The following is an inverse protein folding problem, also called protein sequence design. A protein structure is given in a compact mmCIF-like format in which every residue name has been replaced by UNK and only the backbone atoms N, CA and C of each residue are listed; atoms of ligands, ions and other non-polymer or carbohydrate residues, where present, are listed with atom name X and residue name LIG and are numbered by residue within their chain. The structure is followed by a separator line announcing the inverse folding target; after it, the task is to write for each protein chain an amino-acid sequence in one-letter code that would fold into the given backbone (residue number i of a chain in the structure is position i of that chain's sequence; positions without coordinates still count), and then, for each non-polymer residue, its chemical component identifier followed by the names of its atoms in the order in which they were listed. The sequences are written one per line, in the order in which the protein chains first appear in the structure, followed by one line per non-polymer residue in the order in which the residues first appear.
data_IF_360735004363
#
_entry.id   IF_360735004363
#
_cell.length_a   1.000
_cell.length_b   1.000
_cell.length_c   1.000
_cell.angle_alpha   90.00
_cell.angle_beta   90.00
_cell.angle_gamma   90.00
#
_symmetry.space_group_name_H-M   'P 1'
#
loop_
_entity.id
_entity.type
_entity.pdbx_description
1 polymer ?
#
# COMPACT_ATOMS: atom_id res chain seq x y z
N UNK A 1 10.83 16.17 -20.75
CA UNK A 1 9.70 15.16 -20.91
C UNK A 1 10.45 13.43 -20.90
N UNK A 2 10.01 13.31 -20.07
CA UNK A 2 11.22 11.69 -20.21
C UNK A 2 9.51 10.92 -20.30
N UNK A 3 10.10 9.74 -21.62
CA UNK A 3 8.79 9.50 -22.43
C UNK A 3 8.35 8.20 -21.29
N UNK A 4 6.80 7.98 -21.50
CA UNK A 4 6.21 7.01 -20.34
C UNK A 4 6.73 5.73 -20.39
N UNK A 5 7.30 5.35 -21.56
CA UNK A 5 8.21 3.93 -21.31
C UNK A 5 9.61 3.90 -20.70
N UNK A 6 9.87 3.67 -19.45
CA UNK A 6 11.04 3.87 -18.96
C UNK A 6 12.06 2.73 -19.10
N UNK A 7 11.65 1.61 -19.90
CA UNK A 7 12.50 0.59 -20.05
C UNK A 7 13.35 1.13 -21.17
N UNK A 8 14.74 0.68 -20.56
CA UNK A 8 15.68 0.95 -21.85
C UNK A 8 16.56 0.00 -22.23
N UNK A 9 16.96 0.07 -23.48
CA UNK A 9 18.44 -0.88 -23.62
C UNK A 9 19.69 -0.49 -23.03
N UNK A 10 20.32 -1.09 -23.57
CA UNK A 10 22.24 -0.09 -22.81
C UNK A 10 22.12 0.63 -23.36
N UNK A 11 22.14 1.96 -21.96
CA UNK A 11 22.70 3.40 -22.03
C UNK A 11 24.19 3.35 -22.46
N UNK A 12 24.32 3.32 -24.42
CA UNK A 12 25.04 3.83 -24.93
C UNK A 12 26.49 4.84 -24.13
N UNK A 13 26.15 5.42 -23.40
CA UNK A 13 26.89 6.29 -22.93
C UNK A 13 27.19 6.65 -21.19
N UNK A 14 26.72 5.23 -20.63
CA UNK A 14 27.16 5.30 -19.33
C UNK A 14 28.78 4.75 -19.09
N UNK A 15 29.83 4.83 -18.10
CA UNK A 15 30.73 3.92 -18.17
C UNK A 15 31.08 2.67 -17.74
N UNK A 16 32.02 2.03 -18.10
CA UNK A 16 31.97 0.38 -18.20
C UNK A 16 31.75 0.03 -16.81
N UNK A 17 31.49 0.66 -15.67
CA UNK A 17 31.02 0.34 -14.51
C UNK A 17 29.08 -0.35 -14.49
N UNK A 18 28.57 0.21 -15.73
CA UNK A 18 27.23 -0.28 -15.95
C UNK A 18 27.54 -1.38 -17.60
N UNK A 19 28.43 -1.71 -17.63
CA UNK A 19 28.81 -3.25 -18.49
C UNK A 19 28.60 -4.14 -17.90
N UNK A 20 27.35 -4.44 -17.10
CA UNK A 20 26.88 -5.76 -16.39
C UNK A 20 26.08 -6.41 -17.47
N UNK A 21 25.65 -7.56 -16.81
CA UNK A 21 25.17 -9.01 -17.66
C UNK A 21 23.85 -8.60 -17.95
N UNK A 22 22.79 -7.45 -17.40
CA UNK A 22 21.61 -7.21 -17.47
C UNK A 22 21.65 -6.79 -18.82
N UNK A 23 20.58 -6.63 -19.80
CA UNK A 23 20.58 -6.21 -21.20
C UNK A 23 19.34 -5.35 -20.91
N UNK A 24 18.56 -4.72 -20.20
CA UNK A 24 17.87 -3.49 -19.97
C UNK A 24 17.61 -2.97 -18.52
N UNK A 25 17.31 -1.55 -18.51
CA UNK A 25 17.30 -1.11 -17.21
C UNK A 25 15.86 -0.48 -16.84
N UNK A 26 15.32 -0.55 -16.06
CA UNK A 26 14.32 0.60 -16.16
C UNK A 26 14.67 1.74 -14.86
N UNK A 27 14.48 2.58 -15.40
CA UNK A 27 14.63 4.10 -15.15
C UNK A 27 13.11 4.11 -14.13
N UNK A 28 13.36 4.78 -12.69
CA UNK A 28 12.46 4.72 -11.89
C UNK A 28 12.45 6.68 -11.33
N UNK A 29 11.44 7.54 -12.00
CA UNK A 29 12.11 8.62 -11.50
C UNK A 29 11.20 8.90 -10.41
N UNK A 30 12.06 9.37 -9.09
CA UNK A 30 12.03 9.03 -7.80
C UNK A 30 11.70 11.10 -6.82
N UNK A 31 12.06 12.03 -7.59
CA UNK A 31 12.08 13.34 -7.84
C UNK A 31 12.75 14.12 -8.51
N UNK A 32 12.50 14.96 -8.93
CA UNK A 32 13.46 16.13 -10.02
C UNK A 32 15.02 15.91 -9.81
N UNK A 33 14.97 15.41 -9.25
CA UNK A 33 16.91 15.22 -9.15
C UNK A 33 17.10 13.44 -8.63
N UNK A 34 16.10 13.12 -8.38
CA UNK A 34 16.48 11.67 -7.67
C UNK A 34 16.51 10.48 -8.68
N UNK A 35 16.74 9.57 -9.30
CA UNK A 35 16.41 8.58 -10.08
C UNK A 35 16.83 6.92 -9.52
N UNK A 36 16.16 5.87 -9.44
CA UNK A 36 16.47 4.89 -9.38
C UNK A 36 16.84 4.11 -10.49
N UNK A 37 18.00 3.09 -11.02
CA UNK A 37 18.46 2.42 -11.97
C UNK A 37 18.32 1.36 -11.38
N UNK A 38 17.28 0.50 -12.11
CA UNK A 38 16.67 -0.89 -11.56
C UNK A 38 17.44 -2.27 -12.65
N UNK A 39 18.12 -3.24 -12.80
CA UNK A 39 18.39 -4.24 -14.10
C UNK A 39 16.94 -5.06 -14.43
N UNK A 40 16.99 -5.16 -15.08
CA UNK A 40 15.69 -6.06 -15.80
C UNK A 40 16.11 -6.87 -16.82
N UNK A 41 15.49 -8.56 -16.05
CA UNK A 41 16.08 -9.62 -16.91
C UNK A 41 14.62 -9.48 -18.11
N UNK A 42 13.73 -8.93 -17.88
CA UNK A 42 12.46 -9.85 -18.97
C UNK A 42 11.41 -8.97 -18.01
N UNK A 43 10.73 -7.96 -19.44
CA UNK A 43 9.26 -7.91 -19.26
C UNK A 43 8.52 -9.09 -19.69
N UNK A 44 7.49 -8.77 -18.27
CA UNK A 44 6.48 -10.33 -18.65
C UNK A 44 5.47 -10.27 -19.34
N UNK A 45 4.79 -8.96 -19.22
CA UNK A 45 3.57 -8.46 -19.49
C UNK A 45 3.62 -6.76 -19.51
N UNK A 46 2.46 -6.11 -19.97
CA UNK A 46 2.16 -4.84 -20.37
C UNK A 46 0.68 -5.05 -20.61
N UNK A 47 0.01 -3.99 -19.98
CA UNK A 47 -1.19 -3.54 -20.58
C UNK A 47 -1.28 -2.08 -19.85
N UNK A 48 -2.32 -1.46 -21.02
CA UNK A 48 -2.78 0.06 -20.79
C UNK A 48 -4.00 -0.14 -20.76
N UNK A 49 -4.59 -0.20 -19.62
CA UNK A 49 -6.05 0.13 -18.86
C UNK A 49 -6.74 1.29 -18.86
N UNK A 50 -8.05 1.48 -18.89
CA UNK A 50 -8.52 2.50 -18.93
C UNK A 50 -7.99 3.66 -17.81
N UNK A 51 -7.07 2.79 -16.80
CA UNK A 51 -6.76 4.25 -15.65
C UNK A 51 -4.94 3.91 -15.43
N UNK A 52 -4.44 2.98 -16.14
CA UNK A 52 -3.16 3.28 -15.96
C UNK A 52 -2.17 1.91 -16.72
N UNK A 53 -0.89 2.56 -17.33
CA UNK A 53 -0.31 1.75 -17.39
C UNK A 53 0.59 0.51 -16.58
N UNK A 54 -0.08 -0.46 -16.72
CA UNK A 54 -0.03 -1.99 -15.59
C UNK A 54 1.41 -2.92 -16.35
N UNK A 55 2.41 -2.82 -15.99
CA UNK A 55 3.50 -3.68 -16.36
C UNK A 55 4.15 -4.24 -15.32
N UNK A 56 4.41 -5.59 -15.84
CA UNK A 56 5.16 -6.81 -15.09
C UNK A 56 6.51 -7.21 -15.54
N UNK A 57 7.70 -7.27 -14.74
CA UNK A 57 9.00 -7.11 -14.94
C UNK A 57 9.59 -8.10 -14.10
N UNK A 58 10.73 -8.99 -14.52
CA UNK A 58 11.23 -9.98 -13.62
C UNK A 58 12.93 -8.85 -13.44
N UNK A 59 12.80 -8.26 -12.32
CA UNK A 59 14.10 -7.63 -12.05
C UNK A 59 15.07 -8.42 -11.41
N UNK A 60 16.23 -8.21 -11.97
CA UNK A 60 17.40 -8.73 -11.18
C UNK A 60 17.67 -8.77 -9.48
N UNK A 61 17.20 -8.11 -8.81
CA UNK A 61 17.18 -8.52 -7.45
C UNK A 61 15.89 -8.18 -6.29
N UNK A 62 15.02 -7.76 -7.08
CA UNK A 62 14.07 -8.06 -6.44
C UNK A 62 12.46 -8.88 -6.69
N UNK A 63 12.97 -9.39 -8.04
CA UNK A 63 12.21 -11.02 -8.41
C UNK A 63 11.27 -10.35 -9.64
N UNK A 64 9.80 -10.84 -9.82
CA UNK A 64 8.67 -10.08 -10.48
C UNK A 64 8.23 -9.15 -9.60
N UNK A 65 8.01 -7.90 -10.47
CA UNK A 65 7.66 -6.83 -10.03
C UNK A 65 6.71 -6.23 -10.49
N UNK A 66 5.73 -5.55 -10.11
CA UNK A 66 4.27 -4.55 -10.40
C UNK A 66 4.94 -3.53 -10.93
N UNK A 67 4.83 -2.70 -12.01
CA UNK A 67 4.77 -1.02 -12.04
C UNK A 67 3.70 -0.72 -12.35
N UNK A 68 2.63 0.39 -11.60
CA UNK A 68 2.04 1.16 -12.42
C UNK A 68 2.50 2.69 -13.14
N UNK A 69 2.31 3.03 -14.19
CA UNK A 69 2.47 4.01 -14.68
C UNK A 69 4.28 4.63 -14.80
N UNK A 70 5.18 3.58 -14.25
CA UNK A 70 6.49 3.53 -14.46
C UNK A 70 6.78 4.08 -13.24
N UNK A 71 6.42 3.47 -11.84
CA UNK A 71 6.55 3.43 -10.77
C UNK A 71 5.93 1.91 -10.18
N UNK A 72 7.56 1.58 -9.14
CA UNK A 72 7.34 0.42 -8.38
C UNK A 72 6.25 0.25 -7.69
N UNK A 73 4.87 -1.06 -7.38
CA UNK A 73 4.01 -0.81 -6.59
C UNK A 73 4.38 -1.75 -5.86
N UNK A 74 4.39 -3.26 -6.12
CA UNK A 74 4.59 -4.44 -5.80
C UNK A 74 6.14 -5.12 -6.42
N UNK A 75 6.95 -5.60 -5.37
CA UNK A 75 8.09 -6.27 -5.54
C UNK A 75 8.36 -8.20 -4.87
N UNK A 76 8.18 -9.40 -5.46
CA UNK A 76 8.38 -10.24 -4.60
C UNK A 76 9.18 -10.65 -3.60
N UNK A 77 10.38 -9.98 -3.44
CA UNK A 77 11.46 -10.04 -2.48
C UNK A 77 11.20 -9.47 -1.37
N UNK A 78 10.04 -8.42 -1.08
CA UNK A 78 9.86 -7.56 -0.40
C UNK A 78 8.21 -7.06 -0.14
N UNK A 79 7.23 -7.63 -0.90
CA UNK A 79 5.96 -7.28 -0.78
C UNK A 79 5.43 -7.14 0.72
N UNK A 80 5.65 -8.88 1.35
CA UNK A 80 5.41 -8.78 2.32
C UNK A 80 5.58 -7.78 3.27
N UNK A 81 6.56 -7.21 3.50
CA UNK A 81 6.76 -6.41 4.62
C UNK A 81 5.88 -5.05 4.30
N UNK A 82 5.54 -4.47 3.17
CA UNK A 82 4.50 -3.67 3.23
C UNK A 82 3.40 -4.54 3.45
N UNK A 83 2.57 -5.44 2.89
CA UNK A 83 1.25 -5.21 3.26
C UNK A 83 1.37 -5.90 4.86
N UNK A 84 1.99 -6.82 5.15
CA UNK A 84 2.19 -7.41 7.18
C UNK A 84 2.15 -6.07 7.83
N UNK A 85 2.48 -4.42 7.28
CA UNK A 85 3.07 -3.80 8.45
C UNK A 85 1.37 -2.77 7.93
N UNK A 86 0.65 -3.01 6.63
CA UNK A 86 -0.49 -1.85 6.83
C UNK A 86 -1.99 -3.17 6.85
N UNK A 87 -1.75 -4.36 6.94
CA UNK A 87 -3.11 -5.04 7.16
C UNK A 87 -2.92 -5.32 8.69
N UNK A 88 -1.79 -6.21 9.51
CA UNK A 88 -1.98 -6.42 10.57
C UNK A 88 -1.85 -6.12 11.67
N UNK A 89 -1.28 -4.46 11.75
CA UNK A 89 -1.58 -3.59 13.34
C UNK A 89 -3.34 -3.42 13.36
N UNK A 90 -4.08 -3.30 12.08
CA UNK A 90 -5.11 -2.58 11.98
C UNK A 90 -6.24 -3.96 12.69
N UNK A 91 -5.56 -4.88 11.89
CA UNK A 91 -6.39 -6.09 12.55
C UNK A 91 -6.10 -6.76 14.48
N UNK A 92 -5.28 -6.34 14.78
CA UNK A 92 -4.89 -6.12 16.05
C UNK A 92 -5.19 -5.20 17.43
N UNK A 93 -5.14 -4.07 16.34
CA UNK A 93 -5.80 -2.70 17.06
C UNK A 93 -7.41 -3.13 17.42
N UNK A 94 -8.15 -3.43 16.19
CA UNK A 94 -9.59 -3.81 15.97
C UNK A 94 -9.92 -4.45 17.54
N UNK A 95 -10.97 -3.80 18.04
CA UNK A 95 -12.14 -4.70 18.83
C UNK A 95 -12.33 -5.74 18.28
N UNK A 96 -12.88 -5.68 17.01
CA UNK A 96 -13.94 -6.75 16.20
C UNK A 96 -12.97 -6.85 14.97
N UNK A 97 -13.05 -7.79 14.27
CA UNK A 97 -12.65 -7.61 12.67
C UNK A 97 -13.31 -8.68 11.65
N UNK A 98 -14.50 -8.68 12.57
CA UNK A 98 -15.34 -9.39 11.23
C UNK A 98 -16.12 -9.28 9.80
N UNK A 99 -15.45 -7.66 9.62
CA UNK A 99 -16.42 -7.29 8.49
C UNK A 99 -15.20 -5.76 8.45
N UNK A 100 -14.24 -6.26 6.86
CA UNK A 100 -13.51 -5.62 6.68
C UNK A 100 -13.92 -4.87 5.40
N UNK A 101 -13.37 -3.81 5.16
CA UNK A 101 -13.01 -3.24 3.76
C UNK A 101 -12.37 -3.13 3.32
N UNK A 102 -11.59 -3.34 2.15
CA UNK A 102 -10.74 -2.74 1.31
C UNK A 102 -10.68 -1.58 0.12
N UNK A 103 -10.10 -1.00 0.33
CA UNK A 103 -10.26 0.37 -1.06
C UNK A 103 -8.86 0.51 -1.37
N UNK A 104 -9.28 0.31 -3.41
CA UNK A 104 -8.26 -0.27 -4.03
C UNK A 104 -7.66 -1.86 -3.64
N UNK A 105 -5.99 -2.28 -3.50
CA UNK A 105 -5.53 -3.27 -3.41
C UNK A 105 -5.96 -4.07 -4.79
N UNK A 106 -5.65 -3.80 -6.11
CA UNK A 106 -6.12 -4.47 -7.05
C UNK A 106 -5.32 -5.86 -7.45
N UNK A 107 -4.12 -5.81 -6.81
CA UNK A 107 -2.75 -7.15 -6.43
C UNK A 107 -3.51 -7.91 -5.85
N UNK A 108 -4.16 -7.65 -4.70
CA UNK A 108 -4.68 -9.17 -3.82
C UNK A 108 -3.89 -9.25 -2.53
N UNK A 109 -2.65 -9.03 -2.51
CA UNK A 109 -1.39 -9.05 -1.57
C UNK A 109 -2.56 -8.33 -0.09
N UNK A 110 -3.13 -7.64 -0.07
CA UNK A 110 -3.34 -6.76 1.37
C UNK A 110 -4.95 -7.84 1.45
N UNK A 111 -6.05 -8.46 0.78
CA UNK A 111 -6.53 -9.29 0.77
C UNK A 111 -6.28 -10.79 1.41
N UNK A 112 -4.93 -11.07 0.64
CA UNK A 112 -4.71 -12.44 1.18
C UNK A 112 -4.11 -12.43 2.61
N UNK A 113 -3.85 -11.11 2.90
CA UNK A 113 -3.06 -10.95 4.41
C UNK A 113 -4.12 -10.57 5.17
N UNK A 114 -5.31 -9.92 4.90
CA UNK A 114 -6.61 -9.96 5.90
C UNK A 114 -7.03 -11.58 5.92
N UNK A 115 -7.63 -12.40 5.07
CA UNK A 115 -8.05 -13.65 4.86
C UNK A 115 -7.49 -14.56 5.87
N UNK A 116 -5.85 -14.53 5.99
CA UNK A 116 -5.15 -14.93 7.05
C UNK A 116 -5.73 -14.88 8.55
N UNK A 117 -6.97 -14.10 8.86
CA UNK A 117 -7.57 -13.93 10.17
C UNK A 117 -8.77 -14.68 10.07
N UNK A 118 -8.96 -15.67 11.05
CA UNK A 118 -10.37 -16.79 11.36
C UNK A 118 -11.19 -15.95 11.35
N UNK A 119 -11.40 -15.15 12.42
CA UNK A 119 -12.22 -13.82 12.97
C UNK A 119 -12.90 -13.10 11.84
N UNK A 120 -12.10 -13.20 10.71
CA UNK A 120 -12.96 -12.34 9.77
C UNK A 120 -14.27 -13.35 8.84
N UNK A 121 -15.38 -12.78 8.77
CA UNK A 121 -16.40 -13.15 8.01
C UNK A 121 -16.97 -12.71 6.79
N UNK A 122 -16.52 -11.05 6.55
CA UNK A 122 -16.99 -10.59 5.27
C UNK A 122 -15.71 -9.55 5.02
N UNK A 123 -15.20 -9.42 3.64
CA UNK A 123 -14.29 -8.66 2.85
C UNK A 123 -14.96 -8.55 1.59
N UNK A 124 -14.97 -6.85 1.92
CA UNK A 124 -15.81 -6.33 0.25
C UNK A 124 -14.31 -5.23 0.04
N UNK A 125 -13.98 -6.10 -1.24
CA UNK A 125 -12.97 -5.18 -1.77
C UNK A 125 -13.15 -4.17 -3.26
N UNK A 126 -13.04 -3.10 -3.11
CA UNK A 126 -13.09 -2.37 -3.77
C UNK A 126 -12.14 -1.77 -5.16
N UNK A 127 -12.18 -2.17 -5.83
CA UNK A 127 -11.16 -1.40 -6.78
C UNK A 127 -11.41 -1.15 -8.33
N UNK A 128 -11.46 0.11 -8.77
CA UNK A 128 -11.49 0.47 -10.06
C UNK A 128 -11.14 -0.23 -11.01
N UNK A 129 -10.00 -0.14 -11.00
CA UNK A 129 -9.19 -1.46 -12.39
C UNK A 129 -9.71 -2.26 -12.36
N UNK A 130 -10.63 -3.05 -12.76
CA UNK A 130 -10.63 -4.82 -13.15
C UNK A 130 -9.53 -5.08 -14.17
N UNK A 131 -9.01 -4.51 -14.94
CA UNK A 131 -7.31 -5.06 -15.26
C UNK A 131 -6.69 -5.58 -14.31
N UNK A 132 -6.14 -5.02 -13.50
CA UNK A 132 -5.23 -5.30 -12.19
C UNK A 132 -5.60 -6.51 -11.83
N UNK A 133 -6.93 -6.85 -11.52
CA UNK A 133 -7.57 -8.17 -10.64
C UNK A 133 -7.29 -9.10 -11.37
N UNK A 134 -7.41 -9.09 -13.02
CA UNK A 134 -7.51 -10.38 -14.00
C UNK A 134 -6.05 -10.31 -14.26
N UNK A 135 -5.85 -9.25 -14.40
CA UNK A 135 -4.03 -9.39 -14.25
C UNK A 135 -3.24 -10.40 -13.34
N UNK A 136 -3.82 -10.04 -11.91
CA UNK A 136 -2.97 -10.73 -10.75
C UNK A 136 -3.55 -12.57 -10.53
N UNK A 137 -4.70 -12.31 -10.81
CA UNK A 137 -5.43 -13.89 -10.74
C UNK A 137 -5.41 -14.89 -12.08
N UNK A 138 -4.68 -14.03 -12.81
CA UNK A 138 -3.96 -15.11 -14.02
C UNK A 138 -2.59 -15.31 -14.28
N UNK A 139 -1.89 -14.43 -13.64
CA UNK A 139 -0.44 -14.25 -14.19
C UNK A 139 0.27 -14.28 -12.55
N UNK A 140 -0.67 -13.89 -11.64
CA UNK A 140 0.83 -14.24 -10.19
C UNK A 140 -0.58 -15.15 -9.21
N UNK A 141 -0.96 -16.22 -9.63
CA UNK A 141 -2.47 -17.22 -8.52
C UNK A 141 -1.58 -17.06 -7.14
N UNK A 142 -0.16 -17.19 -7.48
CA UNK A 142 0.64 -17.72 -6.36
C UNK A 142 0.84 -16.49 -5.24
N UNK A 143 0.82 -15.09 -5.93
CA UNK A 143 0.51 -14.01 -4.55
C UNK A 143 -0.45 -14.06 -4.12
N UNK A 144 -1.83 -14.23 -4.85
CA UNK A 144 -2.88 -14.25 -4.32
C UNK A 144 -3.13 -15.17 -3.27
N UNK A 145 -3.19 -16.41 -3.51
CA UNK A 145 -3.21 -17.27 -2.72
C UNK A 145 -4.82 -17.77 -2.98
N UNK A 146 -5.37 -17.31 -3.75
CA UNK A 146 -6.81 -17.88 -4.26
C UNK A 146 -7.56 -16.56 -3.39
N UNK A 147 -7.33 -15.40 -2.90
CA UNK A 147 -7.75 -14.79 -2.09
C UNK A 147 -9.26 -14.41 -2.60
N UNK A 148 -9.41 -13.85 -4.09
CA UNK A 148 -10.35 -13.28 -5.05
C UNK A 148 -11.37 -14.56 -4.52
N UNK A 149 -11.42 -15.52 -5.11
CA UNK A 149 -12.01 -16.97 -4.95
C UNK A 149 -12.64 -17.07 -3.33
N UNK A 150 -11.96 -16.96 -2.38
CA UNK A 150 -12.15 -16.89 -0.98
C UNK A 150 -14.04 -16.61 -0.63
N UNK A 151 -15.10 -17.48 0.02
CA UNK A 151 -16.11 -17.46 -0.05
C UNK A 151 -16.95 -16.34 0.95
N UNK A 152 -16.06 -16.23 1.81
CA UNK A 152 -16.14 -14.70 2.44
C UNK A 152 -16.01 -13.08 1.75
N UNK A 153 -15.17 -13.54 0.50
CA UNK A 153 -14.74 -11.73 -0.25
C UNK A 153 -16.01 -11.45 -1.46
N UNK A 154 -16.17 -10.07 -1.39
CA UNK A 154 -16.92 -9.62 -2.47
C UNK A 154 -16.00 -8.60 -2.86
N UNK A 155 -15.97 -9.09 -4.15
CA UNK A 155 -15.02 -7.65 -5.52
C UNK A 155 -16.11 -6.69 -5.58
N UNK A 156 -15.84 -5.80 -5.65
CA UNK A 156 -16.35 -4.86 -6.29
C UNK A 156 -15.80 -3.70 -7.59
N UNK A 157 -15.96 -3.60 -8.60
CA UNK A 157 -15.25 -2.67 -9.74
C UNK A 157 -16.03 -1.11 -9.46
N UNK A 158 -15.53 -0.62 -8.82
CA UNK A 158 -16.08 0.44 -8.64
C UNK A 158 -15.00 1.49 -8.20
N UNK A 159 -15.37 3.04 -8.32
CA UNK A 159 -14.64 3.94 -7.58
C UNK A 159 -14.92 3.76 -5.91
N UNK A 160 -13.77 3.94 -5.03
CA UNK A 160 -13.28 3.68 -3.84
C UNK A 160 -15.13 4.99 -2.89
N UNK A 161 -14.60 6.07 -3.33
CA UNK A 161 -16.08 7.04 -3.16
C UNK A 161 -17.19 6.45 -3.07
N UNK A 162 -17.80 5.40 -3.73
CA UNK A 162 -19.40 4.77 -3.82
C UNK A 162 -19.61 4.39 -2.24
N UNK A 163 -18.58 3.77 -1.50
CA UNK A 163 -19.19 2.80 -0.44
C UNK A 163 -19.65 4.04 0.64
N UNK A 164 -19.81 5.90 0.00
CA UNK A 164 -20.40 6.45 1.07
C UNK A 164 -21.05 6.74 1.05
N UNK A 165 -22.11 6.42 -0.45
CA UNK A 165 -23.06 6.32 -0.49
C UNK A 165 -23.87 5.29 0.05
N UNK A 166 -23.51 4.52 1.03
CA UNK A 166 -24.18 3.13 0.78
C UNK A 166 -24.36 3.42 2.81
N UNK A 167 -25.43 2.54 3.29
CA UNK A 167 -25.47 2.47 4.68
C UNK A 167 -24.76 1.08 5.44
N UNK A 168 -23.58 0.60 5.12
CA UNK A 168 -22.95 -0.52 5.31
C UNK A 168 -21.81 -0.13 6.64
N UNK A 169 -21.76 -0.47 7.44
CA UNK A 169 -20.12 -0.17 8.35
C UNK A 169 -19.14 -1.74 8.80
N UNK A 170 -17.96 -1.12 8.68
CA UNK A 170 -16.92 -2.01 8.82
C UNK A 170 -16.56 -1.47 10.20
N UNK A 171 -15.35 -3.10 10.76
CA UNK A 171 -14.99 -3.20 11.78
C UNK A 171 -13.54 -2.94 11.50
N UNK A 172 -12.77 -2.76 10.11
CA UNK A 172 -11.48 -2.56 9.61
C UNK A 172 -11.87 -2.02 8.34
N UNK A 173 -11.28 -0.68 8.09
CA UNK A 173 -11.42 -0.07 6.86
C UNK A 173 -9.36 -0.03 6.42
N UNK A 174 -8.95 -0.85 5.33
CA UNK A 174 -7.98 -0.59 4.71
C UNK A 174 -7.99 0.31 3.41
N UNK A 175 -6.95 1.32 3.65
CA UNK A 175 -6.79 2.19 2.43
C UNK A 175 -5.29 1.66 1.90
N UNK A 176 -5.44 0.87 0.43
CA UNK A 176 -4.02 0.82 -0.10
C UNK A 176 -4.40 1.44 -1.86
N UNK A 177 -5.03 2.50 -1.73
CA UNK A 177 -4.75 3.50 -2.50
C UNK A 177 -3.57 4.24 -3.22
N UNK A 178 -3.43 4.34 -4.66
CA UNK A 178 -2.35 4.86 -4.48
C UNK A 178 -2.28 6.27 -4.66
N UNK A 179 -1.40 6.89 -4.32
CA UNK A 179 -1.01 8.47 -3.74
C UNK A 179 -2.01 9.57 -4.83
N UNK A 180 -1.94 10.66 -4.36
CA UNK A 180 -2.50 11.50 -5.18
C UNK A 180 -1.68 12.34 -5.90
N UNK A 181 -0.27 12.34 -5.74
CA UNK A 181 0.73 12.61 -6.59
C UNK A 181 1.70 12.20 -7.55
N UNK A 182 1.41 12.63 -8.57
CA UNK A 182 2.39 12.32 -9.53
C UNK A 182 3.47 13.32 -9.72
N UNK A 183 4.49 13.04 -9.98
CA UNK A 183 5.89 14.27 -10.33
C UNK A 183 5.59 14.87 -11.42
N UNK A 184 4.19 14.56 -12.35
CA UNK A 184 4.37 14.95 -13.69
C UNK A 184 3.26 16.20 -13.84
N UNK A 185 2.87 16.63 -12.69
CA UNK A 185 2.16 18.17 -12.55
C UNK A 185 0.46 17.97 -13.29
N UNK A 186 0.21 16.63 -13.62
CA UNK A 186 -1.08 16.57 -14.69
C UNK A 186 -2.29 16.03 -13.24
N UNK A 187 -3.08 16.91 -13.80
CA UNK A 187 -4.13 17.76 -12.32
C UNK A 187 -4.98 16.53 -12.88
N UNK A 188 -5.32 15.52 -13.62
CA UNK A 188 -6.42 14.36 -13.33
C UNK A 188 -5.87 12.93 -12.61
N UNK A 189 -5.07 13.36 -11.43
CA UNK A 189 -4.95 12.19 -10.65
C UNK A 189 -6.22 11.22 -9.77
N UNK A 190 -7.03 10.82 -10.31
CA UNK A 190 -8.27 10.00 -9.86
C UNK A 190 -8.17 9.54 -7.80
N UNK A 191 -6.88 9.51 -7.52
CA UNK A 191 -6.83 9.93 -6.08
C UNK A 191 -7.13 10.89 -5.37
N UNK A 192 -6.68 12.28 -6.00
CA UNK A 192 -6.80 13.32 -5.04
C UNK A 192 -7.64 13.50 -4.02
N UNK A 193 -9.23 13.41 -4.97
CA UNK A 193 -10.33 13.01 -4.19
C UNK A 193 -10.53 12.17 -3.47
N UNK A 194 -10.04 11.23 -2.79
CA UNK A 194 -10.05 10.23 -1.86
C UNK A 194 -9.06 10.25 -1.31
N UNK A 195 -8.06 11.84 -1.02
CA UNK A 195 -6.97 12.08 0.11
C UNK A 195 -7.77 13.30 0.67
N UNK A 196 -8.79 13.74 0.62
CA UNK A 196 -9.73 15.15 1.19
C UNK A 196 -9.87 14.55 3.05
N UNK A 197 -9.74 15.90 3.53
CA UNK A 197 -10.67 15.94 5.09
C UNK A 197 -12.42 15.40 5.28
N UNK A 198 -12.70 15.55 3.73
CA UNK A 198 -14.33 15.33 3.56
C UNK A 198 -14.26 13.74 3.09
N UNK A 199 -13.41 12.85 2.72
CA UNK A 199 -13.44 11.66 2.22
C UNK A 199 -13.29 10.88 3.37
N UNK A 200 -11.89 11.22 4.30
CA UNK A 200 -11.43 10.81 5.70
C UNK A 200 -12.06 10.56 6.51
N UNK A 201 -12.92 11.96 7.05
CA UNK A 201 -14.51 11.95 7.74
C UNK A 201 -15.31 11.48 7.41
N UNK A 202 -15.83 11.26 6.25
CA UNK A 202 -16.83 10.43 5.96
C UNK A 202 -16.67 8.82 6.30
N UNK A 203 -15.45 8.29 5.83
CA UNK A 203 -15.06 7.25 5.84
C UNK A 203 -14.58 6.50 7.38
N UNK A 204 -14.55 7.42 8.60
CA UNK A 204 -14.30 7.62 9.89
C UNK A 204 -16.06 7.32 10.04
N UNK A 205 -17.03 7.59 10.00
CA UNK A 205 -18.35 7.56 9.56
C UNK A 205 -18.99 6.13 9.09
N UNK A 206 -18.04 5.35 8.26
CA UNK A 206 -18.31 4.22 7.71
C UNK A 206 -17.58 3.27 9.25
N UNK A 207 -16.95 3.03 10.13
CA UNK A 207 -16.25 2.64 10.73
C UNK A 207 -17.18 2.10 12.06
N UNK A 208 -17.33 0.78 12.29
CA UNK A 208 -18.21 0.58 13.83
C UNK A 208 -17.26 0.79 14.98
N UNK A 209 -18.18 0.78 16.02
CA UNK A 209 -17.42 1.01 17.57
C UNK A 209 -16.34 0.27 17.30
N UNK A 210 -15.66 1.06 17.94
CA UNK A 210 -13.86 0.71 18.50
C UNK A 210 -12.91 0.26 17.08
N UNK A 211 -14.06 0.32 15.44
CA UNK A 211 -12.96 0.13 14.35
C UNK A 211 -12.03 0.91 14.34
N UNK A 212 -11.34 0.36 13.12
CA UNK A 212 -9.54 0.83 12.96
C UNK A 212 -9.67 1.43 11.39
N UNK A 213 -9.32 2.32 11.25
CA UNK A 213 -8.59 2.65 9.56
C UNK A 213 -7.50 2.31 9.64
N UNK A 214 -6.66 2.37 8.37
CA UNK A 214 -5.58 1.82 7.77
C UNK A 214 -5.42 2.42 6.37
N UNK A 215 -4.04 2.99 6.48
CA UNK A 215 -3.87 4.08 4.77
C UNK A 215 -2.36 3.59 4.86
N UNK A 216 -2.14 3.40 3.72
CA UNK A 216 -0.88 3.56 3.20
C UNK A 216 -0.70 5.28 3.17
N UNK A 217 0.30 5.65 3.59
CA UNK A 217 0.50 7.52 3.72
C UNK A 217 1.65 7.74 2.59
N UNK A 218 2.63 6.94 2.10
CA UNK A 218 3.34 7.54 1.29
C UNK A 218 4.98 7.32 1.85
N UNK A 219 6.23 7.79 0.97
CA UNK A 219 7.46 7.61 1.61
C UNK A 219 7.91 8.45 2.31
N UNK A 220 8.45 8.53 2.85
CA UNK A 220 10.27 9.60 3.80
C UNK A 220 11.35 9.26 3.07
N UNK A 221 11.70 10.55 2.51
CA UNK A 221 13.10 10.42 2.46
C UNK A 221 13.83 11.38 3.29
N UNK A 222 14.95 10.92 3.73
CA UNK A 222 15.70 11.59 4.95
C UNK A 222 17.06 12.51 4.16
N UNK A 223 17.27 11.85 2.86
CA UNK A 223 18.19 12.96 2.16
C UNK A 223 17.12 13.67 0.75
N UNK A 224 17.16 14.75 1.70
CA UNK A 224 16.66 16.48 0.75
C UNK A 224 15.31 16.61 1.41
N UNK A 225 14.75 17.52 0.68
CA UNK A 225 13.93 18.36 1.23
C UNK A 225 12.73 17.09 1.21
N UNK A 226 11.96 17.13 2.55
CA UNK A 226 10.93 16.34 3.26
C UNK A 226 10.08 16.35 1.87
N UNK A 227 9.49 15.13 1.66
CA UNK A 227 8.43 14.85 0.77
C UNK A 227 7.12 15.62 1.23
N UNK A 228 6.88 16.91 1.16
CA UNK A 228 5.39 17.54 1.66
C UNK A 228 4.00 17.08 1.38
N UNK A 229 4.08 15.76 0.90
CA UNK A 229 2.77 15.73 0.30
C UNK A 229 2.84 14.30 1.33
N UNK A 230 3.71 13.34 1.96
CA UNK A 230 3.81 12.72 2.96
C UNK A 230 2.75 12.94 3.95
N UNK A 231 3.43 14.44 4.31
CA UNK A 231 3.08 15.58 5.66
C UNK A 231 1.59 15.60 5.51
N UNK A 232 1.34 16.12 4.33
CA UNK A 232 0.00 16.72 3.96
C UNK A 232 -0.92 15.77 3.81
N UNK A 233 -0.72 14.49 3.97
CA UNK A 233 -1.48 13.19 4.16
C UNK A 233 -1.84 12.75 5.07
N UNK A 234 -0.83 12.76 6.14
CA UNK A 234 -0.68 12.33 7.59
C UNK A 234 -1.83 13.35 8.39
N UNK A 235 -1.14 14.66 8.37
CA UNK A 235 -1.83 15.73 8.59
C UNK A 235 -3.49 16.26 8.22
N UNK A 236 -3.97 15.60 7.01
CA UNK A 236 -5.90 15.44 6.51
C UNK A 236 -6.36 14.36 7.14
N UNK A 237 -5.64 13.18 7.43
CA UNK A 237 -5.82 11.84 8.53
C UNK A 237 -5.99 12.36 9.83
N UNK A 238 -5.00 13.27 10.32
CA UNK A 238 -5.51 13.98 12.02
C UNK A 238 -6.10 14.73 11.84
N UNK A 239 -6.69 15.32 10.99
CA UNK A 239 -7.81 15.86 10.78
C UNK A 239 -9.01 15.70 11.29
N UNK A 240 -9.10 14.49 10.27
CA UNK A 240 -10.69 13.74 10.23
C UNK A 240 -10.96 12.83 11.49
N UNK A 241 -10.27 12.06 11.98
CA UNK A 241 -9.69 11.34 13.25
C UNK A 241 -9.69 11.69 14.62
N UNK A 242 -10.29 11.09 15.50
CA UNK A 242 -9.73 11.47 16.81
C UNK A 242 -8.59 11.18 17.37
N UNK A 243 -8.31 9.82 17.13
CA UNK A 243 -6.71 9.37 17.76
C UNK A 243 -6.13 8.45 16.12
N UNK A 244 -4.87 9.09 16.03
CA UNK A 244 -3.99 8.18 14.83
C UNK A 244 -2.86 8.02 15.91
N UNK A 245 -1.96 7.34 14.31
CA UNK A 245 -0.82 6.57 15.08
C UNK A 245 -0.42 6.12 13.98
N UNK A 246 1.10 6.80 13.45
CA UNK A 246 1.98 6.10 12.34
C UNK A 246 3.19 5.34 12.49
N UNK A 247 3.11 3.98 11.54
CA UNK A 247 3.99 3.21 11.32
C UNK A 247 4.74 3.91 10.74
N UNK A 248 6.26 2.95 10.62
CA UNK A 248 7.33 3.63 9.83
C UNK A 248 8.23 1.88 9.32
N UNK A 249 8.46 1.88 8.33
CA UNK A 249 9.27 0.89 7.70
C UNK A 249 9.92 1.09 6.47
N UNK A 250 11.05 0.77 6.37
CA UNK A 250 12.11 0.59 4.84
C UNK A 250 11.48 -0.38 4.33
N UNK A 251 11.20 0.12 3.05
CA UNK A 251 10.48 -0.95 1.80
C UNK A 251 11.61 -1.07 0.65
N UNK A 252 12.49 -1.89 0.83
CA UNK A 252 13.59 -1.74 -0.32
C UNK A 252 13.72 -1.35 -1.64
N UNK A 253 12.42 -2.35 -2.21
CA UNK A 253 11.71 -2.27 -3.86
C UNK A 253 11.15 -0.50 -3.84
N UNK A 254 10.58 0.10 -2.87
CA UNK A 254 10.61 1.72 -2.86
C UNK A 254 11.46 2.71 -2.77
N UNK A 255 12.32 2.32 -2.04
CA UNK A 255 13.70 3.00 -1.84
C UNK A 255 13.43 4.13 -0.62
N UNK A 256 12.40 3.87 -0.18
CA UNK A 256 12.75 4.78 1.19
C UNK A 256 11.59 4.24 2.42
N UNK A 257 11.26 5.25 3.20
CA UNK A 257 10.87 4.37 4.61
C UNK A 257 9.36 5.16 4.39
N UNK A 258 8.39 4.04 4.09
CA UNK A 258 7.16 4.09 3.93
C UNK A 258 6.20 3.83 4.92
N UNK A 259 4.96 4.89 4.73
CA UNK A 259 4.41 5.18 6.15
C UNK A 259 2.59 4.34 6.06
N UNK A 260 2.07 3.89 7.18
CA UNK A 260 0.62 3.54 7.51
C UNK A 260 0.53 4.05 8.88
N UNK A 261 -0.30 5.12 8.29
CA UNK A 261 -1.37 5.44 9.13
C UNK A 261 -2.58 4.82 9.98
N UNK A 262 -2.71 4.19 11.08
CA UNK A 262 -3.79 3.67 12.05
C UNK A 262 -4.71 5.13 12.15
N UNK A 263 -5.89 5.21 12.11
CA UNK A 263 -6.97 5.78 13.28
C UNK A 263 -8.36 5.53 13.37
N UNK A 264 -8.58 5.89 14.83
CA UNK A 264 -10.18 5.65 15.16
C UNK A 264 -10.56 6.66 15.61
N UNK A 265 -11.99 6.48 15.53
CA UNK A 265 -12.96 7.95 16.32
C UNK A 265 -13.00 8.22 17.58
N UNK A 266 -12.85 6.59 17.83
CA UNK A 266 -12.64 6.55 19.97
C UNK A 266 -11.11 6.40 20.38
N UNK A 267 -10.86 7.05 21.85
CA UNK A 267 -10.18 7.17 22.62
C UNK A 267 -10.02 5.23 22.77
N UNK A 268 -9.07 5.05 22.40
CA UNK A 268 -9.18 3.35 23.00
C UNK A 268 -7.41 2.96 23.01
N UNK A 269 -7.05 2.55 24.41
CA UNK A 269 -5.33 2.13 24.46
C UNK A 269 -5.36 0.88 23.47
N UNK A 270 -6.06 0.28 22.93
CA UNK A 270 -5.58 -0.42 21.70
C UNK A 270 -4.78 0.04 20.80
N UNK A 271 -4.96 1.44 20.37
CA UNK A 271 -4.23 1.59 19.22
C UNK A 271 -2.86 1.97 19.66
N UNK A 272 -2.64 2.44 20.83
CA UNK A 272 -1.37 2.26 21.33
C UNK A 272 -0.73 1.33 22.26
N UNK A 273 -1.31 0.45 22.60
CA UNK A 273 -0.73 -0.93 23.35
C UNK A 273 -1.53 -1.84 23.08
N UNK A 274 -1.53 -2.68 21.46
CA UNK A 274 -2.76 -3.68 21.57
C UNK A 274 -1.66 -4.99 21.99
N UNK A 275 -2.88 -5.87 21.77
CA UNK A 275 -1.93 -7.45 22.51
C UNK A 275 -1.55 -7.99 21.22
N UNK A 276 -0.54 -7.69 21.07
CA UNK A 276 -0.35 -8.60 19.25
C UNK A 276 -0.14 -9.82 19.84
N UNK A 277 0.87 -9.69 20.98
CA UNK A 277 1.26 -11.71 20.60
C UNK A 277 -0.12 -12.33 21.26
N UNK A 278 -1.17 -12.41 22.27
CA UNK A 278 -1.96 -12.60 22.25
C UNK A 278 -2.68 -12.76 21.13
N UNK A 279 -3.21 -11.97 20.65
CA UNK A 279 -4.20 -11.47 19.15
C UNK A 279 -3.12 -12.46 17.94
N UNK A 280 -1.66 -12.60 17.83
CA UNK A 280 -1.64 -13.44 17.30
C UNK A 280 -1.44 -15.13 17.24
N UNK A 281 -1.62 -15.26 18.76
CA UNK A 281 -0.78 -16.79 19.19
C UNK A 281 -2.66 -17.43 19.47
N UNK A 282 -3.78 -16.56 19.60
CA UNK A 282 -5.34 -16.88 19.60
C UNK A 282 -5.62 -17.37 18.31
N UNK A 283 -5.01 -16.61 17.20
CA UNK A 283 -5.38 -16.90 15.54
C UNK A 283 -4.74 -18.10 14.56
N UNK A 284 -3.59 -18.69 15.84
CA UNK A 284 -2.91 -19.36 15.29
C UNK A 284 -1.57 -18.82 14.06
N UNK A 285 -1.60 -17.53 13.94
CA UNK A 285 -0.60 -17.52 13.41
C UNK A 285 0.16 -17.09 13.07
N UNK A 286 1.25 -17.10 12.17
CA UNK A 286 2.56 -17.14 11.56
C UNK A 286 3.07 -16.39 10.66
N UNK A 287 3.32 -14.96 10.94
CA UNK A 287 3.48 -13.75 9.83
C UNK A 287 4.90 -13.40 9.45
N UNK A 288 4.92 -13.96 7.83
CA UNK A 288 6.37 -13.50 7.48
C UNK A 288 7.22 -12.41 8.48
N UNK A 289 6.72 -11.40 8.33
CA UNK A 289 6.91 -10.33 8.97
C UNK A 289 6.72 -9.54 9.99
N UNK A 290 5.55 -9.73 10.59
CA UNK A 290 4.91 -8.99 11.34
C UNK A 290 4.96 -10.00 12.53
N UNK A 291 5.58 -9.07 13.47
CA UNK A 291 5.86 -10.31 14.86
C UNK A 291 5.13 -8.83 16.28
N UNK A 292 5.59 -9.63 17.37
CA UNK A 292 5.20 -8.59 18.47
C UNK A 292 6.07 -7.37 19.14
N UNK A 293 7.78 -8.05 18.49
CA UNK A 293 9.10 -7.43 18.23
C UNK A 293 8.98 -6.23 17.18
N UNK A 294 8.46 -6.98 15.97
CA UNK A 294 8.09 -5.36 15.18
C UNK A 294 7.20 -4.69 15.03
N UNK A 295 6.34 -5.19 15.81
CA UNK A 295 4.97 -4.20 15.86
C UNK A 295 5.70 -2.62 17.20
N UNK A 296 6.60 -3.33 17.90
CA UNK A 296 7.19 -1.74 18.90
C UNK A 296 7.54 -1.06 17.67
N UNK A 297 8.83 -1.71 17.05
CA UNK A 297 9.41 -0.99 16.27
C UNK A 297 8.89 -0.02 15.36
N UNK A 298 7.97 -0.48 14.72
CA UNK A 298 7.49 0.14 13.25
C UNK A 298 6.44 1.34 13.68
N UNK A 299 6.13 1.58 15.09
CA UNK A 299 5.63 2.57 15.92
C UNK A 299 6.58 3.69 16.34
N UNK A 300 8.32 2.96 15.79
CA UNK A 300 9.61 3.85 16.78
C UNK A 300 9.76 5.23 15.70
N UNK A 301 9.67 6.12 15.42
CA UNK A 301 10.13 7.01 14.75
C UNK A 301 11.30 7.68 15.26
N UNK A 302 12.10 8.63 14.76
CA UNK A 302 13.46 9.56 15.27
C UNK A 302 12.50 10.67 15.49
N UNK A 303 13.13 11.39 16.24
CA UNK A 303 12.92 12.43 16.76
C UNK A 303 12.37 13.36 15.68
N UNK A 304 13.11 13.74 14.75
CA UNK A 304 13.14 14.52 13.21
C UNK A 304 11.93 14.09 12.41
N UNK A 305 11.59 12.54 12.28
CA UNK A 305 10.22 11.99 11.93
C UNK A 305 8.89 12.61 12.53
N UNK A 306 8.69 12.71 14.42
CA UNK A 306 7.81 13.23 14.90
C UNK A 306 7.59 14.29 15.10
N UNK A 307 8.40 15.32 14.41
CA UNK A 307 8.23 16.63 14.94
C UNK A 307 7.84 17.27 13.32
N UNK A 308 7.38 16.39 12.23
CA UNK A 308 6.86 16.67 11.16
C UNK A 308 5.50 17.17 11.54
N UNK A 309 4.70 16.38 12.20
CA UNK A 309 3.12 16.17 12.45
C UNK A 309 2.67 16.55 13.56
#
# INVERSE_FOLDING_TARGET
VIPANRIFSPLESLPHLLETRQPRWFLEAESESFFALWGIRDLLYEKQSEYQLIQLADFADLGRTLILDGRIQVAESDEYIYHDMLVHPAMVMAQNIGRVLILGGGDGCALREVLKWPDVKEVCLVEIDEDMIETFKVLFPEWTHGAFEDERVTVRISDASTVLNENQTWNVIISDLTEPYDDTGDSNNLSERLFTKDFFSAIGGKLRDRGIFAAQTGGIRLSGPLDAHHVEIIKTIRSAFRVTRTAYEYIPSFNATWTTTFACQQNTTRISDPPVHHALARNGLQLRYYTPGTHCRLFTAAPEIRNLY
#
